data_IF_620730576404
#
_entry.id   IF_620730576404
#
_cell.length_a   1.000
_cell.length_b   1.000
_cell.length_c   1.000
_cell.angle_alpha   90.00
_cell.angle_beta   90.00
_cell.angle_gamma   90.00
#
_symmetry.space_group_name_H-M   'P 1'
#
loop_
_entity.id
_entity.type
_entity.pdbx_description
1 polymer ?
#
# COMPACT_ATOMS: atom_id res chain seq x y z
N UNK A 1 14.46 -36.98 50.82
CA UNK A 1 14.54 -35.66 49.94
C UNK A 1 13.30 -35.98 48.97
N UNK A 2 12.15 -35.17 48.97
CA UNK A 2 11.27 -34.96 48.09
C UNK A 2 11.37 -34.33 46.93
N UNK A 3 10.93 -35.00 46.21
CA UNK A 3 11.29 -34.82 44.02
C UNK A 3 9.78 -34.06 44.24
N UNK A 4 9.68 -32.41 44.24
CA UNK A 4 8.66 -31.69 43.91
C UNK A 4 8.58 -31.49 42.10
N UNK A 5 7.85 -32.06 41.48
CA UNK A 5 7.32 -32.10 40.10
C UNK A 5 6.80 -30.96 39.79
N UNK A 6 7.29 -30.33 38.83
CA UNK A 6 6.91 -29.00 38.35
C UNK A 6 5.89 -29.42 37.01
N UNK A 7 4.69 -29.29 37.13
CA UNK A 7 3.75 -29.85 35.97
C UNK A 7 3.85 -28.39 35.16
N UNK A 8 3.94 -28.44 33.88
CA UNK A 8 4.76 -27.48 32.83
C UNK A 8 3.58 -27.20 32.52
N UNK A 9 3.05 -25.96 32.64
CA UNK A 9 2.12 -25.30 32.50
C UNK A 9 1.91 -24.51 30.76
N UNK A 10 1.73 -25.72 30.20
CA UNK A 10 1.62 -24.71 28.17
C UNK A 10 0.48 -23.73 28.15
N UNK A 11 0.86 -22.59 28.11
CA UNK A 11 0.15 -21.62 27.92
C UNK A 11 0.29 -21.96 26.07
N UNK A 12 -1.23 -22.31 25.49
CA UNK A 12 -1.45 -22.15 24.37
C UNK A 12 -1.86 -20.73 23.66
N UNK A 13 -0.84 -19.94 23.23
CA UNK A 13 -0.96 -18.67 22.25
C UNK A 13 -2.11 -18.89 21.14
N UNK A 14 -3.04 -17.99 21.37
CA UNK A 14 -4.20 -17.80 20.56
C UNK A 14 -3.72 -17.28 19.48
N UNK A 15 -3.34 -17.66 18.28
CA UNK A 15 -2.84 -16.89 16.55
C UNK A 15 -4.29 -16.38 16.34
N UNK A 16 -3.93 -15.45 16.74
CA UNK A 16 -5.16 -14.24 16.14
C UNK A 16 -5.45 -14.33 14.67
N UNK A 17 -6.33 -14.97 13.96
CA UNK A 17 -6.62 -15.35 12.49
C UNK A 17 -6.53 -14.19 12.04
N UNK A 18 -5.71 -13.73 11.33
CA UNK A 18 -5.50 -12.70 10.29
C UNK A 18 -6.90 -12.66 9.53
N UNK A 19 -7.84 -11.90 8.86
CA UNK A 19 -8.99 -11.94 7.97
C UNK A 19 -8.88 -12.19 6.57
N UNK A 20 -8.95 -13.66 6.52
CA UNK A 20 -8.94 -13.61 4.78
C UNK A 20 -9.50 -12.89 4.36
N UNK A 21 -9.11 -11.99 3.23
CA UNK A 21 -9.41 -10.65 2.33
C UNK A 21 -10.97 -11.59 1.37
N UNK A 22 -12.12 -11.36 1.65
CA UNK A 22 -12.75 -11.99 0.91
C UNK A 22 -13.00 -12.06 -1.13
N UNK A 23 -13.34 -12.80 -1.71
CA UNK A 23 -13.09 -12.43 -3.14
C UNK A 23 -14.10 -11.37 -3.06
N UNK A 24 -13.17 -11.00 -4.43
CA UNK A 24 -14.21 -9.79 -5.04
C UNK A 24 -15.98 -9.25 -5.65
N UNK A 25 -16.59 -8.54 -4.94
CA UNK A 25 -17.89 -8.60 -5.61
C UNK A 25 -17.60 -7.95 -6.93
N UNK A 26 -18.39 -8.69 -7.92
CA UNK A 26 -18.28 -8.17 -9.51
C UNK A 26 -18.72 -6.55 -9.27
N UNK A 27 -19.19 -5.98 -8.53
CA UNK A 27 -19.32 -4.28 -8.57
C UNK A 27 -18.59 -3.68 -7.49
N UNK A 28 -18.66 -2.38 -7.58
CA UNK A 28 -18.02 -1.82 -6.22
C UNK A 28 -19.46 -1.54 -5.25
N UNK A 29 -19.29 -2.30 -3.87
CA UNK A 29 -20.53 -1.81 -2.95
C UNK A 29 -20.34 -0.41 -2.35
N UNK A 30 -21.24 0.17 -3.26
CA UNK A 30 -21.43 1.94 -2.06
C UNK A 30 -22.40 1.60 -1.42
N UNK A 31 -22.43 2.64 0.00
CA UNK A 31 -21.28 3.69 0.16
C UNK A 31 -20.03 3.21 0.57
N UNK A 32 -19.06 1.63 0.77
CA UNK A 32 -18.03 1.42 1.49
C UNK A 32 -16.69 2.51 0.65
N UNK A 33 -16.27 3.05 1.67
CA UNK A 33 -15.00 4.09 1.40
C UNK A 33 -13.59 3.33 0.64
N UNK A 34 -12.80 2.33 1.54
CA UNK A 34 -12.26 1.50 0.91
C UNK A 34 -12.95 -0.19 0.47
N UNK A 35 -12.48 -0.83 -0.74
CA UNK A 35 -12.78 -2.14 -0.87
C UNK A 35 -11.32 -3.04 -1.17
N UNK A 36 -11.38 -3.78 -0.24
CA UNK A 36 -9.82 -5.04 -0.22
C UNK A 36 -10.74 -5.94 -0.02
N UNK A 37 -10.20 -6.88 -1.30
CA UNK A 37 -10.95 -7.84 -2.10
C UNK A 37 -9.72 -8.76 -2.95
N UNK A 38 -10.01 -10.22 -3.20
CA UNK A 38 -9.04 -11.28 -3.91
C UNK A 38 -9.86 -11.17 -5.03
N UNK A 39 -9.11 -10.87 -6.20
CA UNK A 39 -9.64 -11.22 -7.49
C UNK A 39 -9.36 -12.98 -7.68
N UNK A 40 -9.71 -13.97 -7.92
CA UNK A 40 -10.14 -14.65 -8.67
C UNK A 40 -9.30 -14.74 -10.14
N UNK A 41 -7.85 -15.78 -10.39
CA UNK A 41 -7.86 -15.59 -12.39
C UNK A 41 -8.84 -15.94 -13.04
N UNK A 42 -9.79 -16.95 -12.68
CA UNK A 42 -11.17 -16.47 -13.41
C UNK A 42 -12.13 -15.75 -13.66
N UNK A 43 -11.76 -15.16 -12.73
CA UNK A 43 -13.36 -13.73 -12.65
C UNK A 43 -13.26 -12.62 -13.08
N UNK A 44 -12.12 -12.66 -14.18
CA UNK A 44 -12.21 -11.48 -14.89
C UNK A 44 -12.99 -11.50 -16.78
N UNK A 45 -14.59 -11.31 -16.37
CA UNK A 45 -15.29 -11.23 -18.14
C UNK A 45 -16.07 -10.36 -17.69
N UNK A 46 -16.07 -9.41 -17.00
CA UNK A 46 -17.28 -8.02 -16.65
C UNK A 46 -16.67 -6.80 -17.72
N UNK A 47 -17.83 -5.87 -18.15
CA UNK A 47 -17.34 -5.00 -18.38
C UNK A 47 -17.03 -3.97 -17.70
N UNK A 48 -16.09 -3.08 -18.30
CA UNK A 48 -15.33 -1.64 -17.64
C UNK A 48 -15.68 -0.42 -18.63
N UNK A 49 -16.14 0.59 -17.83
CA UNK A 49 -16.18 2.15 -18.40
C UNK A 49 -15.35 2.96 -17.50
N UNK A 50 -14.87 3.75 -18.55
CA UNK A 50 -13.18 4.70 -18.17
C UNK A 50 -12.15 4.17 -17.69
N UNK A 51 -11.37 4.54 -17.35
CA UNK A 51 -9.72 4.14 -17.30
C UNK A 51 -8.75 5.12 -16.23
N UNK A 52 -9.19 5.27 -15.04
CA UNK A 52 -9.17 6.00 -14.21
C UNK A 52 -9.89 5.75 -12.99
N UNK A 53 -10.81 6.68 -12.94
CA UNK A 53 -12.54 6.39 -12.35
C UNK A 53 -12.65 5.23 -13.40
N UNK A 54 -13.48 4.76 -12.20
CA UNK A 54 -13.99 3.41 -13.12
C UNK A 54 -15.61 3.75 -12.71
N UNK A 55 -16.62 3.57 -13.63
CA UNK A 55 -17.80 3.87 -12.88
C UNK A 55 -18.26 2.43 -12.05
N UNK A 56 -19.18 2.90 -11.00
CA UNK A 56 -19.54 1.73 -9.60
C UNK A 56 -19.57 0.76 -10.40
N UNK A 57 -20.17 0.62 -11.44
CA UNK A 57 -20.61 -1.18 -12.19
C UNK A 57 -19.98 -1.50 -12.68
N UNK A 58 -18.45 -0.79 -12.84
CA UNK A 58 -17.72 -1.66 -13.87
C UNK A 58 -17.06 -2.41 -12.98
N UNK A 59 -17.05 -3.94 -13.74
CA UNK A 59 -16.28 -5.04 -13.30
C UNK A 59 -14.61 -4.77 -12.78
N UNK A 60 -14.79 -4.70 -11.77
CA UNK A 60 -13.47 -5.14 -10.06
C UNK A 60 -12.54 -5.73 -10.48
N UNK A 61 -12.15 -6.87 -11.17
CA UNK A 61 -11.08 -7.62 -11.05
C UNK A 61 -10.64 -7.45 -13.15
N UNK A 62 -11.44 -7.31 -14.01
CA UNK A 62 -11.15 -6.44 -15.15
C UNK A 62 -10.62 -5.32 -15.08
N UNK A 63 -11.20 -4.58 -14.01
CA UNK A 63 -10.98 -2.71 -13.89
C UNK A 63 -9.32 -2.86 -13.44
N UNK A 64 -8.82 -4.26 -12.26
CA UNK A 64 -7.73 -3.85 -11.56
C UNK A 64 -6.75 -4.43 -12.93
N UNK A 65 -6.89 -5.56 -13.43
CA UNK A 65 -6.05 -5.87 -14.44
C UNK A 65 -5.96 -4.56 -15.39
N UNK A 66 -6.76 -3.62 -16.35
CA UNK A 66 -6.79 -2.64 -16.99
C UNK A 66 -5.58 -1.46 -16.12
N UNK A 67 -6.10 -1.21 -14.87
CA UNK A 67 -5.28 -0.47 -13.72
C UNK A 67 -3.83 -0.70 -13.72
N UNK A 68 -3.72 -2.03 -13.79
CA UNK A 68 -2.34 -2.32 -13.32
C UNK A 68 -2.32 -2.69 -12.13
N UNK A 69 -3.10 -3.25 -11.01
CA UNK A 69 -3.67 -3.42 -9.49
C UNK A 69 -3.14 -4.65 -9.95
N UNK A 70 -3.56 -5.87 -10.63
CA UNK A 70 -2.98 -7.09 -10.77
C UNK A 70 -2.25 -6.79 -12.27
N UNK A 71 -1.76 -8.15 -12.48
CA UNK A 71 -1.24 -8.40 -13.39
C UNK A 71 -1.87 -8.97 -14.38
N UNK A 72 -2.00 -9.42 -15.98
CA UNK A 72 -2.55 -9.40 -17.08
C UNK A 72 -2.70 -10.91 -16.70
N UNK A 73 -2.36 -11.66 -15.94
CA UNK A 73 -2.70 -12.95 -15.61
C UNK A 73 -4.30 -13.12 -14.97
N UNK A 74 -4.28 -11.73 -14.41
CA UNK A 74 -4.90 -11.85 -13.10
C UNK A 74 -4.90 -12.03 -11.83
N UNK A 75 -5.92 -12.18 -11.26
CA UNK A 75 -5.81 -13.14 -9.72
C UNK A 75 -4.97 -11.95 -8.99
N UNK A 76 -4.94 -12.57 -7.22
CA UNK A 76 -4.25 -11.32 -6.51
C UNK A 76 -5.34 -10.41 -5.83
N UNK A 77 -4.65 -9.93 -4.65
CA UNK A 77 -5.01 -8.73 -4.12
C UNK A 77 -5.03 -7.29 -4.29
N UNK A 78 -6.35 -7.06 -4.23
CA UNK A 78 -6.45 -5.37 -4.72
C UNK A 78 -7.23 -4.96 -3.85
N UNK A 79 -6.84 -3.46 -3.93
CA UNK A 79 -7.64 -2.21 -3.11
C UNK A 79 -8.27 -1.16 -3.88
N UNK A 80 -9.84 -1.26 -3.64
CA UNK A 80 -10.48 -0.28 -4.76
C UNK A 80 -10.67 0.54 -3.46
N UNK A 81 -10.84 1.69 -3.79
CA UNK A 81 -11.07 3.13 -3.10
C UNK A 81 -12.60 3.89 -3.77
N UNK A 82 -13.55 4.59 -3.34
CA UNK A 82 -14.78 4.77 -3.72
C UNK A 82 -14.23 6.10 -4.22
N UNK A 83 -14.33 6.70 -5.10
CA UNK A 83 -14.49 8.19 -5.51
C UNK A 83 -15.59 8.87 -6.23
N UNK A 84 -15.93 10.44 -6.09
CA UNK A 84 -16.82 11.02 -6.59
C UNK A 84 -16.97 10.81 -8.15
N UNK A 85 -18.52 10.41 -8.53
CA UNK A 85 -19.13 10.18 -10.16
C UNK A 85 -18.90 10.96 -10.83
N UNK A 86 -18.37 10.77 -11.98
CA UNK A 86 -17.89 11.79 -13.01
C UNK A 86 -19.22 12.09 -14.34
N UNK A 87 -18.64 13.48 -15.08
CA UNK A 87 -19.95 13.87 -16.17
C UNK A 87 -19.51 12.92 -17.08
N UNK A 88 -18.68 12.19 -17.09
CA UNK A 88 -17.82 11.67 -18.59
C UNK A 88 -16.92 11.05 -18.38
N UNK A 89 -16.63 9.81 -18.98
CA UNK A 89 -15.38 8.70 -18.24
C UNK A 89 -14.86 8.39 -20.13
N UNK A 90 -13.87 8.43 -20.00
CA UNK A 90 -13.23 7.97 -21.80
C UNK A 90 -12.16 6.57 -20.93
N UNK A 91 -12.61 5.79 -22.17
CA UNK A 91 -12.16 4.30 -22.29
C UNK A 91 -10.89 3.91 -22.86
N UNK A 92 -9.77 2.55 -22.65
CA UNK A 92 -8.48 2.90 -23.38
C UNK A 92 -8.32 1.41 -23.62
N UNK A 93 -7.04 1.40 -23.88
CA UNK A 93 -6.55 -0.09 -24.00
C UNK A 93 -5.31 -0.28 -23.41
N UNK A 94 -5.11 -0.66 -22.08
CA UNK A 94 -4.00 -1.11 -20.87
C UNK A 94 -3.62 -2.49 -20.57
N UNK A 95 -2.47 -2.95 -20.39
CA UNK A 95 -2.56 -4.23 -19.23
C UNK A 95 -3.68 -5.53 -20.21
N UNK A 96 -3.72 -5.39 -21.53
CA UNK A 96 -4.13 -6.45 -22.15
C UNK A 96 -5.66 -6.00 -22.17
N UNK A 97 -6.64 -5.35 -21.48
CA UNK A 97 -8.25 -4.75 -21.07
C UNK A 97 -7.81 -3.86 -22.04
N UNK A 98 -9.22 -3.83 -22.74
CA UNK A 98 -10.01 -2.53 -23.24
C UNK A 98 -11.11 -1.77 -22.33
N UNK A 99 -11.57 -0.88 -22.23
CA UNK A 99 -12.35 -0.02 -21.36
C UNK A 99 -13.25 0.58 -22.45
N UNK A 100 -14.40 1.03 -22.10
CA UNK A 100 -15.13 1.59 -23.07
C UNK A 100 -15.82 3.13 -22.18
N UNK A 101 -16.12 4.22 -23.12
CA UNK A 101 -16.39 5.23 -22.93
C UNK A 101 -17.83 5.42 -22.13
N UNK A 102 -17.93 6.33 -21.26
CA UNK A 102 -19.41 6.56 -20.90
C UNK A 102 -19.67 7.63 -20.22
N UNK A 103 -20.93 8.26 -20.20
CA UNK A 103 -21.50 9.63 -19.74
C UNK A 103 -21.43 9.55 -18.08
N UNK A 104 -22.59 10.42 -18.03
CA UNK A 104 -22.33 10.51 -16.65
C UNK A 104 -22.67 9.77 -15.88
N UNK A 105 -22.12 9.46 -14.02
CA UNK A 105 -22.20 7.99 -13.74
C UNK A 105 -21.78 8.92 -12.20
N UNK A 106 -22.89 8.59 -11.45
CA UNK A 106 -23.25 8.82 -9.98
C UNK A 106 -21.77 8.03 -9.04
N UNK A 107 -21.19 7.30 -8.85
CA UNK A 107 -20.31 7.13 -7.99
C UNK A 107 -18.66 6.15 -9.35
N UNK A 108 -18.00 6.16 -8.58
CA UNK A 108 -16.85 5.39 -9.60
C UNK A 108 -16.02 5.21 -8.34
N UNK A 109 -15.17 4.25 -8.83
CA UNK A 109 -13.70 3.70 -7.87
C UNK A 109 -12.07 4.14 -8.81
N UNK A 110 -11.39 4.18 -7.83
CA UNK A 110 -10.05 3.94 -8.11
C UNK A 110 -9.09 2.48 -7.82
N UNK A 111 -8.32 2.41 -8.26
CA UNK A 111 -7.11 1.53 -7.33
C UNK A 111 -6.00 2.26 -6.77
N UNK A 112 -6.04 1.48 -5.38
CA UNK A 112 -4.71 2.04 -4.86
C UNK A 112 -3.36 1.20 -5.72
N UNK A 113 -2.54 2.01 -6.46
CA UNK A 113 -1.24 0.86 -7.27
C UNK A 113 -0.31 1.68 -6.90
N UNK A 114 1.26 0.80 -7.01
CA UNK A 114 2.22 1.28 -7.14
C UNK A 114 2.80 2.15 -8.25
N UNK A 115 3.52 3.54 -7.63
CA UNK A 115 4.01 4.30 -8.82
C UNK A 115 4.84 3.10 -9.60
N UNK A 116 5.13 3.16 -10.78
CA UNK A 116 6.11 2.21 -11.46
C UNK A 116 7.63 2.69 -10.79
N UNK A 117 8.32 1.48 -10.72
CA UNK A 117 9.44 1.38 -9.99
C UNK A 117 10.27 1.81 -11.13
N UNK A 118 11.35 3.12 -11.58
CA UNK A 118 12.21 3.17 -12.58
C UNK A 118 13.04 1.91 -12.67
N UNK A 119 13.41 1.40 -13.94
CA UNK A 119 14.43 0.36 -14.12
C UNK A 119 15.73 0.97 -13.65
N UNK A 120 16.37 0.08 -13.38
CA UNK A 120 17.65 0.35 -12.20
C UNK A 120 17.39 1.11 -11.11
N UNK A 121 16.82 1.44 -10.29
CA UNK A 121 16.30 2.16 -8.95
C UNK A 121 16.34 0.68 -8.07
N UNK A 122 17.28 0.56 -7.07
CA UNK A 122 17.60 -0.52 -6.06
C UNK A 122 16.62 -0.27 -5.33
N UNK A 123 15.93 -2.07 -5.03
CA UNK A 123 15.16 -2.24 -3.42
C UNK A 123 15.78 -1.37 -2.60
N UNK A 124 14.63 -0.46 -1.42
CA UNK A 124 14.85 0.20 -0.18
C UNK A 124 15.84 -1.10 0.80
N UNK A 125 16.90 -0.74 1.44
CA UNK A 125 17.42 -1.15 2.57
C UNK A 125 17.28 -0.26 3.90
N UNK A 126 18.07 -0.46 4.65
CA UNK A 126 18.54 0.25 5.74
C UNK A 126 18.88 1.44 4.89
N UNK A 127 19.01 3.22 5.45
CA UNK A 127 19.18 4.37 5.28
C UNK A 127 20.90 3.95 5.13
N UNK A 128 21.42 4.63 4.22
CA UNK A 128 22.72 4.45 3.91
C UNK A 128 23.17 5.47 5.03
N UNK A 129 23.77 5.57 5.63
CA UNK A 129 24.53 6.60 6.98
C UNK A 129 25.69 7.94 6.28
N UNK A 130 26.05 7.27 4.80
CA UNK A 130 27.20 8.26 3.85
C UNK A 130 26.19 8.82 3.11
N UNK A 131 25.01 8.92 3.09
CA UNK A 131 24.58 9.45 2.01
C UNK A 131 23.42 10.79 2.71
N UNK A 132 23.55 11.92 1.83
CA UNK A 132 22.66 12.88 2.44
C UNK A 132 20.75 12.41 1.39
N UNK A 133 20.66 12.37 0.54
CA UNK A 133 19.75 11.82 -0.13
C UNK A 133 20.07 9.97 -0.68
N UNK A 134 18.91 9.35 -0.20
CA UNK A 134 18.91 7.75 -0.71
C UNK A 134 17.65 7.08 -1.66
N UNK A 135 17.38 7.17 -2.84
CA UNK A 135 16.55 7.19 -3.79
C UNK A 135 16.36 5.60 -3.89
N UNK A 136 15.33 4.84 -3.27
CA UNK A 136 15.20 3.15 -3.82
C UNK A 136 13.84 3.15 -3.88
N UNK A 137 13.49 1.78 -4.38
CA UNK A 137 12.16 1.32 -4.70
C UNK A 137 11.99 0.43 -3.78
N UNK A 138 10.22 0.79 -3.09
CA UNK A 138 9.64 0.01 -2.55
C UNK A 138 7.88 -1.05 -2.76
N UNK A 139 8.64 -2.21 -3.32
CA UNK A 139 7.26 -3.20 -4.25
C UNK A 139 6.34 -3.07 -3.41
N UNK A 140 5.30 -4.06 -3.97
CA UNK A 140 3.97 -4.16 -3.23
C UNK A 140 4.01 -5.01 -1.32
N UNK A 141 3.61 -4.68 -0.82
CA UNK A 141 4.06 -5.48 0.73
C UNK A 141 5.30 -4.81 1.23
N UNK A 142 6.03 -4.44 0.64
CA UNK A 142 6.89 -4.21 1.62
C UNK A 142 7.22 -2.94 2.82
N UNK A 143 6.10 -2.32 2.95
CA UNK A 143 5.19 -1.41 3.82
C UNK A 143 5.47 -1.82 5.05
N UNK A 144 5.64 -2.92 5.69
CA UNK A 144 5.58 -3.85 6.55
C UNK A 144 6.42 -4.01 7.45
N UNK A 145 7.01 -3.00 8.18
CA UNK A 145 8.14 -3.20 8.99
C UNK A 145 8.58 -2.29 10.17
N UNK A 146 9.43 -2.27 11.23
CA UNK A 146 9.08 -1.41 12.29
C UNK A 146 9.92 -0.02 11.77
N UNK A 147 9.12 1.10 12.23
CA UNK A 147 9.27 2.62 12.03
C UNK A 147 8.99 3.06 13.26
N UNK A 148 10.07 4.07 13.52
CA UNK A 148 10.21 5.22 14.77
C UNK A 148 10.41 6.18 14.47
N UNK A 149 9.47 7.23 15.24
CA UNK A 149 9.39 8.75 14.67
C UNK A 149 8.08 8.24 13.69
N UNK A 150 7.80 10.04 13.68
CA UNK A 150 6.71 10.62 13.11
C UNK A 150 7.03 11.43 11.87
N UNK A 151 8.11 12.10 11.31
CA UNK A 151 8.47 12.61 10.52
C UNK A 151 10.15 13.11 10.05
N UNK A 152 10.84 13.22 11.03
CA UNK A 152 12.27 12.40 11.32
C UNK A 152 12.08 11.15 11.91
N UNK A 153 12.41 10.09 10.97
CA UNK A 153 12.63 8.36 11.19
C UNK A 153 13.93 8.01 11.84
N UNK A 154 13.99 7.63 12.79
CA UNK A 154 15.41 6.96 12.68
C UNK A 154 16.34 6.73 11.81
N UNK A 155 17.29 5.91 11.56
CA UNK A 155 18.09 6.20 10.43
C UNK A 155 18.11 4.16 9.96
N UNK A 156 17.63 3.70 10.97
CA UNK A 156 17.83 1.97 11.26
C UNK A 156 15.90 1.86 11.19
N UNK A 157 14.87 3.09 11.00
CA UNK A 157 13.69 2.80 10.79
C UNK A 157 13.10 1.97 9.13
N UNK A 158 12.22 0.93 8.83
CA UNK A 158 11.80 0.61 7.37
C UNK A 158 11.20 1.78 6.68
N UNK A 159 12.35 1.88 5.53
CA UNK A 159 11.94 3.44 4.68
C UNK A 159 10.64 2.91 3.70
N UNK A 160 10.40 2.20 3.17
CA UNK A 160 8.97 1.98 2.71
C UNK A 160 7.52 1.60 3.46
N UNK A 161 7.68 1.47 4.76
CA UNK A 161 6.50 1.47 5.84
C UNK A 161 6.81 2.78 6.57
N UNK A 162 7.57 3.75 6.55
CA UNK A 162 8.09 5.13 6.98
C UNK A 162 7.46 6.25 6.01
N UNK A 163 7.41 5.85 4.41
CA UNK A 163 7.14 6.36 3.40
C UNK A 163 5.57 6.07 3.27
N UNK A 164 5.06 4.99 3.57
CA UNK A 164 3.81 5.05 3.42
C UNK A 164 2.96 5.88 4.82
N UNK A 165 3.23 5.99 5.58
CA UNK A 165 3.18 5.93 7.32
C UNK A 165 3.60 7.99 7.06
N UNK A 166 4.52 8.58 5.75
CA UNK A 166 4.69 9.96 5.50
C UNK A 166 3.35 10.19 4.92
N UNK A 167 2.50 9.43 3.82
CA UNK A 167 2.25 9.65 2.59
C UNK A 167 2.56 9.94 1.33
N UNK A 168 4.04 9.23 1.33
CA UNK A 168 4.63 9.77 0.23
C UNK A 168 4.72 9.08 -0.79
N UNK A 169 4.22 7.97 -0.46
CA UNK A 169 3.81 6.13 -1.40
C UNK A 169 2.43 5.90 -1.03
N UNK A 170 1.68 4.90 -2.19
CA UNK A 170 0.90 3.97 -1.26
C UNK A 170 1.51 3.17 -0.55
N UNK A 171 -0.13 2.32 0.08
CA UNK A 171 0.72 0.81 0.61
C UNK A 171 0.82 -0.29 -0.38
N UNK A 172 0.81 0.17 -1.81
CA UNK A 172 1.13 -0.42 -2.65
C UNK A 172 2.30 -0.48 -3.06
N UNK A 173 2.92 0.76 -2.83
CA UNK A 173 4.88 0.86 -2.97
C UNK A 173 5.02 2.10 -4.22
N UNK A 174 6.09 2.08 -4.45
CA UNK A 174 6.55 2.92 -5.49
C UNK A 174 8.22 3.38 -5.10
N UNK A 175 8.54 4.46 -5.96
CA UNK A 175 9.82 4.79 -5.99
C UNK A 175 9.42 5.97 -4.84
N UNK A 176 10.86 5.68 -3.67
CA UNK A 176 10.89 7.00 -2.46
C UNK A 176 12.14 7.43 -2.48
N UNK A 177 12.82 8.99 -2.08
CA UNK A 177 13.92 9.56 -2.04
C UNK A 177 13.73 9.84 -0.35
N UNK A 178 14.34 8.93 0.37
CA UNK A 178 14.88 9.61 1.85
C UNK A 178 15.91 10.62 1.83
N UNK A 179 15.69 11.57 2.97
CA UNK A 179 16.68 12.33 2.88
C UNK A 179 17.52 12.38 4.32
N UNK A 180 18.82 12.41 4.12
CA UNK A 180 19.54 12.55 5.87
C UNK A 180 18.71 13.69 6.46
N UNK A 181 19.04 13.59 8.05
CA UNK A 181 18.42 14.65 8.80
C UNK A 181 19.34 14.64 10.15
N UNK A 182 19.74 15.19 10.73
CA UNK A 182 20.18 14.92 11.75
C UNK A 182 19.41 14.06 13.32
N UNK A 183 19.98 13.65 14.07
CA UNK A 183 19.48 12.31 14.74
C UNK A 183 18.91 13.18 16.08
N UNK A 184 18.08 12.63 16.72
CA UNK A 184 17.06 13.42 17.36
C UNK A 184 17.48 13.44 19.03
N UNK A 185 17.11 13.51 20.30
CA UNK A 185 17.30 13.06 21.36
C UNK A 185 16.14 12.53 21.73
N UNK A 186 14.90 11.95 20.86
CA UNK A 186 14.05 11.77 21.16
C UNK A 186 12.61 11.60 19.99
N UNK A 187 11.98 10.50 19.71
CA UNK A 187 10.95 10.45 18.60
C UNK A 187 9.48 10.11 19.09
N UNK A 188 8.36 11.03 18.99
CA UNK A 188 7.30 10.64 19.21
C UNK A 188 6.21 8.94 17.73
N UNK A 189 5.89 8.72 18.37
CA UNK A 189 4.73 7.74 17.23
C UNK A 189 3.59 8.19 16.87
N UNK A 190 3.41 7.90 16.00
CA UNK A 190 1.67 8.18 15.36
C UNK A 190 0.95 7.41 14.79
N UNK A 191 -0.18 7.35 14.31
CA UNK A 191 -0.67 6.34 13.55
C UNK A 191 -1.15 7.43 12.05
N UNK A 192 -0.74 6.75 11.25
CA UNK A 192 -1.11 7.73 9.31
C UNK A 192 -0.71 6.75 8.50
N UNK A 193 -2.07 6.57 7.25
CA UNK A 193 -1.91 5.64 6.32
C UNK A 193 -1.86 4.30 6.78
N UNK A 194 -2.49 4.29 7.55
CA UNK A 194 -2.96 2.78 7.98
C UNK A 194 -1.15 1.68 8.46
N UNK A 195 -0.38 2.45 9.06
CA UNK A 195 0.81 2.46 9.85
C UNK A 195 1.26 3.07 10.59
N UNK A 196 1.39 2.14 11.70
CA UNK A 196 1.46 2.72 13.65
C UNK A 196 3.11 2.40 13.40
N UNK A 197 3.35 3.81 14.12
CA UNK A 197 5.21 3.75 14.53
C UNK A 197 5.16 4.01 16.07
N UNK A 198 6.33 3.90 16.45
CA UNK A 198 7.00 3.20 17.89
C UNK A 198 7.32 4.78 18.37
N UNK A 199 7.61 5.46 19.66
CA UNK A 199 8.62 6.26 20.15
C UNK A 199 10.15 5.75 20.16
N UNK A 200 10.97 6.53 20.01
CA UNK A 200 12.33 6.64 19.88
C UNK A 200 12.63 7.31 21.09
N UNK A 201 13.90 6.99 21.37
CA UNK A 201 14.80 7.21 22.64
C UNK A 201 15.81 8.19 21.79
N UNK A 202 17.36 8.56 21.81
CA UNK A 202 18.43 9.47 21.24
C UNK A 202 18.35 8.43 20.72
N UNK A 203 19.16 8.86 18.81
CA UNK A 203 19.45 8.30 17.83
C UNK A 203 20.16 9.15 16.82
N UNK A 204 21.13 8.45 16.07
CA UNK A 204 22.46 9.61 15.64
C UNK A 204 21.91 9.68 14.15
N UNK A 205 21.26 9.30 13.65
CA UNK A 205 20.85 9.95 12.43
C UNK A 205 19.14 9.97 12.31
N UNK A 206 18.70 10.69 11.62
CA UNK A 206 17.41 10.52 11.21
C UNK A 206 17.30 10.34 9.57
N UNK A 207 16.36 10.01 9.26
CA UNK A 207 15.43 10.54 7.96
C UNK A 207 14.36 10.88 7.54
N UNK A 208 14.31 12.26 6.93
CA UNK A 208 12.75 12.80 6.54
C UNK A 208 12.31 12.11 4.52
N UNK A 209 11.09 12.26 4.43
CA UNK A 209 11.04 12.94 2.90
C UNK A 209 10.18 13.85 2.61
N UNK A 210 11.13 14.20 1.18
CA UNK A 210 10.08 15.51 0.54
C UNK A 210 8.92 15.33 -0.16
N UNK A 211 7.88 15.23 0.51
CA UNK A 211 6.39 14.93 0.54
C UNK A 211 5.98 15.93 -0.78
N UNK A 212 6.48 17.14 -1.26
CA UNK A 212 6.24 17.93 -2.48
C UNK A 212 7.05 17.27 -3.68
N UNK A 213 7.74 16.18 -3.68
CA UNK A 213 8.46 16.16 -4.65
C UNK A 213 7.96 15.13 -5.82
N UNK A 214 7.47 15.65 -7.02
CA UNK A 214 6.84 14.75 -8.10
C UNK A 214 7.74 14.04 -8.56
N UNK A 215 7.25 12.73 -9.04
CA UNK A 215 8.24 11.89 -9.61
C UNK A 215 7.91 11.88 -11.25
#
# INVERSE_FOLDING_TARGET
>A
MKFLSATCLLFTAAAGQVAAQSECPGRYPVPQTSLSCTCSPDAQAGSVWGSGPYTGDSDICTAAVHAGAIGAAGGGPVTALLAPGADAYSGSAANGVTTRDWGSYGDSYVFEIADPIPAGLEMCGAYPTSQAEYSCGCPAGSGTGSVWGSGPYTGDSNICAAAVHAGVIPAAGGPVTAMAFPGLTSYLSSSRNGVETMDWGSYALSYVFDANREY
#
